data_IF_450739470087
#
_entry.id   IF_450739470087
#
_cell.length_a   1.000
_cell.length_b   1.000
_cell.length_c   1.000
_cell.angle_alpha   90.00
_cell.angle_beta   90.00
_cell.angle_gamma   90.00
#
_symmetry.space_group_name_H-M   'P 1'
#
loop_
_entity.id
_entity.type
_entity.pdbx_description
1 polymer ?
#
# COMPACT_ATOMS: atom_id res chain seq x y z
N UNK A 1 10.02 -7.13 -11.46
CA UNK A 1 9.17 -6.40 -10.73
C UNK A 1 9.81 -4.62 -10.47
N UNK A 2 8.84 -3.80 -10.55
CA UNK A 2 9.18 -2.53 -10.83
C UNK A 2 9.33 -1.87 -9.36
N UNK A 3 10.16 -1.47 -8.80
CA UNK A 3 9.94 -1.51 -6.72
C UNK A 3 9.26 0.44 -7.46
N UNK A 4 9.32 0.92 -8.26
CA UNK A 4 8.85 2.40 -8.30
C UNK A 4 7.44 2.15 -8.75
N UNK A 5 7.05 1.89 -9.75
CA UNK A 5 5.69 1.25 -9.81
C UNK A 5 4.82 0.68 -8.70
N UNK A 6 5.67 -0.43 -7.69
CA UNK A 6 5.01 -0.82 -6.38
C UNK A 6 4.84 0.63 -5.60
N UNK A 7 5.98 1.44 -5.51
CA UNK A 7 5.82 2.79 -4.25
C UNK A 7 4.87 3.67 -4.53
N UNK A 8 4.38 4.13 -6.02
CA UNK A 8 4.06 4.75 -6.34
C UNK A 8 1.90 4.09 -5.95
N UNK A 9 2.23 2.62 -6.30
CA UNK A 9 0.71 2.59 -6.11
C UNK A 9 0.56 2.51 -4.47
N UNK A 10 1.60 2.30 -3.36
CA UNK A 10 1.29 2.13 -2.34
C UNK A 10 1.15 3.81 -1.67
N UNK A 11 1.65 4.78 -2.50
CA UNK A 11 1.43 5.77 -2.07
C UNK A 11 0.57 6.75 -2.75
N UNK A 12 -0.09 6.17 -3.84
CA UNK A 12 -2.25 6.19 -4.38
C UNK A 12 -2.64 6.14 -3.24
N UNK A 13 -2.65 4.42 -2.50
CA UNK A 13 -3.55 3.96 -1.85
C UNK A 13 -3.90 4.79 -0.53
N UNK A 14 -2.55 5.39 0.00
CA UNK A 14 -2.03 6.52 1.09
C UNK A 14 -3.02 7.78 1.04
N UNK A 15 -2.72 8.09 -0.19
CA UNK A 15 -3.14 9.70 -1.09
C UNK A 15 -4.72 9.70 -1.57
N UNK A 16 -4.97 8.95 -2.33
CA UNK A 16 -6.40 9.28 -2.91
C UNK A 16 -7.22 8.26 -2.27
N UNK A 17 -7.14 6.91 -1.60
CA UNK A 17 -7.97 6.49 -1.25
C UNK A 17 -8.25 6.89 0.41
N UNK A 18 -6.87 6.52 1.30
CA UNK A 18 -6.97 6.81 2.49
C UNK A 18 -6.98 8.26 3.48
N UNK A 19 -6.16 8.78 2.27
CA UNK A 19 -5.97 10.55 2.50
C UNK A 19 -5.40 10.91 3.68
N UNK A 20 -4.05 10.32 4.43
CA UNK A 20 -3.77 9.98 5.36
C UNK A 20 -2.14 10.53 5.51
N UNK A 21 -1.33 11.38 6.35
CA UNK A 21 0.28 11.58 6.54
C UNK A 21 0.64 10.18 6.55
N UNK A 22 1.62 9.79 6.09
CA UNK A 22 2.44 8.55 6.35
C UNK A 22 1.99 7.64 7.49
N UNK A 23 2.82 8.64 8.74
CA UNK A 23 2.73 7.94 10.09
C UNK A 23 1.06 7.71 10.59
N UNK A 24 -0.27 8.64 10.13
CA UNK A 24 -1.32 8.02 10.70
C UNK A 24 -1.65 6.79 9.78
N UNK A 25 -1.42 6.62 8.35
CA UNK A 25 -1.73 5.35 7.33
C UNK A 25 -1.13 3.82 8.05
N UNK A 26 -0.08 4.54 8.33
CA UNK A 26 0.63 3.24 9.05
C UNK A 26 -0.22 2.66 10.66
N UNK A 27 -0.03 3.62 11.00
CA UNK A 27 -0.78 3.51 12.64
C UNK A 27 -2.24 2.65 12.45
N UNK A 28 -2.99 3.16 11.36
CA UNK A 28 -4.44 2.35 11.26
C UNK A 28 -4.40 0.91 10.45
N UNK A 29 -3.36 0.68 10.09
CA UNK A 29 -3.13 -0.65 9.23
C UNK A 29 -1.92 -1.52 10.57
N UNK A 30 -2.24 -1.18 11.95
CA UNK A 30 -1.56 -1.55 13.09
C UNK A 30 -0.36 -1.78 12.77
N UNK A 31 0.70 -0.71 12.03
CA UNK A 31 2.14 -1.09 12.21
C UNK A 31 3.04 0.24 13.12
N UNK A 32 3.52 -0.09 14.21
CA UNK A 32 3.93 0.50 15.33
C UNK A 32 5.32 1.38 14.39
N UNK A 33 6.12 1.04 13.50
CA UNK A 33 6.93 1.75 12.55
C UNK A 33 6.84 0.99 11.70
N UNK A 34 7.30 1.43 10.58
CA UNK A 34 7.45 1.04 9.09
C UNK A 34 7.79 2.23 8.03
N UNK A 35 8.74 1.66 6.89
CA UNK A 35 9.44 2.21 6.56
C UNK A 35 8.72 3.10 5.10
N UNK A 36 7.66 3.35 5.01
CA UNK A 36 6.59 3.96 4.41
C UNK A 36 7.14 4.86 3.35
N UNK A 37 8.08 5.46 3.81
CA UNK A 37 8.65 6.75 2.96
C UNK A 37 9.84 6.20 1.65
N UNK A 38 10.25 5.12 2.31
CA UNK A 38 10.87 4.10 1.44
C UNK A 38 10.38 3.10 0.34
N UNK A 39 9.34 2.63 1.31
CA UNK A 39 8.00 1.86 0.37
C UNK A 39 7.92 2.77 -0.83
N UNK A 40 7.33 3.60 -0.62
CA UNK A 40 6.70 4.74 -1.58
C UNK A 40 7.91 5.45 -2.60
N UNK A 41 9.12 5.87 -2.43
CA UNK A 41 10.32 6.00 -3.38
C UNK A 41 10.26 4.70 -4.06
N UNK A 42 10.03 3.43 -3.25
CA UNK A 42 10.39 2.51 -4.52
C UNK A 42 11.70 1.97 -3.80
N UNK A 43 12.20 2.27 -2.94
CA UNK A 43 13.71 1.65 -2.23
C UNK A 43 13.70 0.36 -1.55
N UNK A 44 12.94 0.01 -1.68
CA UNK A 44 12.05 -1.33 -0.58
C UNK A 44 10.76 -2.06 -0.95
N UNK A 45 11.47 -3.42 -0.41
CA UNK A 45 10.15 -3.67 -0.85
C UNK A 45 8.77 -3.74 0.23
N UNK A 46 7.68 -4.13 -0.17
CA UNK A 46 6.68 -4.28 1.59
C UNK A 46 6.78 -5.68 1.54
N UNK A 47 6.87 -5.95 3.18
CA UNK A 47 6.65 -7.24 3.63
C UNK A 47 5.28 -7.64 3.45
N UNK A 48 5.46 -9.20 3.42
CA UNK A 48 4.20 -10.14 3.44
C UNK A 48 3.12 -9.75 4.55
N UNK A 49 3.71 -9.34 5.69
CA UNK A 49 2.51 -8.47 6.91
C UNK A 49 2.34 -7.09 6.57
N UNK A 50 3.16 -5.84 5.82
CA UNK A 50 2.31 -4.89 4.87
C UNK A 50 1.16 -4.85 4.04
N UNK A 51 1.69 -6.34 3.44
CA UNK A 51 0.92 -6.29 2.06
C UNK A 51 -0.60 -6.61 2.65
N UNK A 52 -0.63 -7.60 3.55
CA UNK A 52 -1.53 -8.08 4.26
C UNK A 52 -2.31 -7.14 4.78
N UNK A 53 -1.69 -6.31 5.70
CA UNK A 53 -2.56 -5.22 6.39
C UNK A 53 -3.16 -4.20 5.50
N UNK A 54 -2.38 -3.95 4.43
CA UNK A 54 -3.43 -3.10 3.82
C UNK A 54 -4.35 -3.54 3.00
N UNK A 55 -4.42 -4.56 2.40
CA UNK A 55 -5.38 -5.77 1.76
C UNK A 55 -6.69 -5.42 3.31
N UNK A 56 -6.33 -6.05 4.29
CA UNK A 56 -7.68 -5.65 5.62
C UNK A 56 -8.00 -4.47 5.65
N UNK A 57 -6.99 -3.61 5.93
CA UNK A 57 -7.40 -2.59 6.21
C UNK A 57 -8.35 -1.59 5.05
N UNK A 58 -7.61 -1.51 3.72
CA UNK A 58 -8.80 -0.60 2.89
C UNK A 58 -8.91 -1.75 1.66
N UNK A 59 -9.05 -2.96 1.92
CA UNK A 59 -9.52 -3.65 1.05
C UNK A 59 -9.00 -3.54 -0.91
N UNK A 60 -7.81 -3.70 -0.52
CA UNK A 60 -7.10 -3.07 -1.68
C UNK A 60 -6.38 -4.46 -2.75
N UNK A 61 -7.04 -4.49 -3.78
CA UNK A 61 -5.95 -5.55 -4.60
C UNK A 61 -4.57 -5.66 -4.71
N UNK A 62 -4.40 -6.72 -3.90
CA UNK A 62 -2.50 -7.11 -3.60
C UNK A 62 -1.93 -7.71 -5.63
N UNK A 63 -2.64 -8.00 -6.16
CA UNK A 63 -2.43 -7.97 -7.34
C UNK A 63 -2.35 -7.26 -8.34
N UNK A 64 -3.23 -6.11 -8.48
CA UNK A 64 -3.06 -4.39 -8.67
C UNK A 64 -2.37 -3.94 -7.74
N UNK A 65 -1.31 -4.32 -6.69
CA UNK A 65 -0.34 -3.64 -5.61
C UNK A 65 0.56 -4.08 -6.22
N UNK A 66 1.20 -5.22 -6.74
CA UNK A 66 2.30 -6.15 -7.05
C UNK A 66 2.63 -5.75 -8.55
N UNK A 67 1.32 -5.79 -9.71
CA UNK A 67 1.37 -5.57 -10.89
C UNK A 67 1.25 -4.66 -11.69
N UNK A 68 -0.01 -4.09 -11.39
CA UNK A 68 -0.48 -3.04 -11.71
C UNK A 68 -1.81 -3.27 -12.61
N UNK A 69 -1.83 -5.06 -12.65
CA UNK A 69 -3.10 -5.59 -13.21
C UNK A 69 -4.48 -5.71 -12.15
N UNK A 70 -6.04 -5.73 -12.95
CA UNK A 70 -7.05 -5.64 -12.34
C UNK A 70 -7.36 -4.47 -11.60
N UNK A 71 -8.39 -4.61 -10.82
CA UNK A 71 -9.11 -3.35 -10.28
C UNK A 71 -8.21 -3.13 -9.17
N UNK A 72 -8.71 -1.74 -8.90
CA UNK A 72 -8.08 -1.42 -7.20
C UNK A 72 -7.98 -1.84 -5.80
N UNK A 73 -9.56 -2.30 -6.12
CA UNK A 73 -10.13 -2.73 -4.90
C UNK A 73 -10.82 -4.25 -5.25
N UNK A 74 -10.99 -5.04 -4.45
CA UNK A 74 -11.46 -6.79 -4.83
C UNK A 74 -13.10 -6.39 -4.44
N UNK A 75 -13.50 -5.83 -3.45
CA UNK A 75 -14.89 -5.72 -3.44
C UNK A 75 -15.73 -4.39 -3.68
N UNK A 76 -16.26 -3.79 -4.75
CA UNK A 76 -17.01 -2.94 -5.98
C UNK A 76 -18.24 -3.30 -5.68
N UNK A 77 -18.70 -2.30 -4.37
CA UNK A 77 -20.72 -2.18 -4.90
C UNK A 77 -21.11 -0.81 -6.10
#
# INVERSE_FOLDING_TARGET
MDLQKIGQRILYVRTEIAKLPQREFVQRMGLGQSNISQLEKGQSLPSCFFLYSLHVTYDVNLNWIMTGSGEVKINTL
#
